data_IF_441790347307
#
_entry.id   IF_441790347307
#
_cell.length_a   1.000
_cell.length_b   1.000
_cell.length_c   1.000
_cell.angle_alpha   90.00
_cell.angle_beta   90.00
_cell.angle_gamma   90.00
#
_symmetry.space_group_name_H-M   'P 1'
#
loop_
_entity.id
_entity.type
_entity.pdbx_description
1 polymer ?
#
# COMPACT_ATOMS: atom_id res chain seq x y z
N UNK A 1 1.00 3.40 4.46
CA UNK A 1 1.71 1.90 5.16
C UNK A 1 0.67 0.53 5.03
N UNK A 2 0.88 -0.40 4.04
CA UNK A 2 0.28 -1.42 3.68
C UNK A 2 1.02 -2.93 4.76
N UNK A 3 -0.19 -3.91 4.94
CA UNK A 3 0.34 -5.13 5.46
C UNK A 3 -0.47 -6.14 5.15
N UNK A 4 0.16 -6.97 5.34
CA UNK A 4 -0.69 -8.41 5.42
C UNK A 4 -1.51 -8.69 6.82
N UNK A 5 -0.64 -8.89 7.72
CA UNK A 5 -1.28 -9.25 9.03
C UNK A 5 -0.82 -8.02 10.60
N UNK A 6 -1.49 -8.08 11.73
CA UNK A 6 -0.42 -7.80 12.93
C UNK A 6 0.72 -8.32 12.63
N UNK A 7 2.06 -7.54 13.18
CA UNK A 7 3.09 -7.53 13.25
C UNK A 7 3.63 -9.04 12.16
N UNK A 8 2.74 -8.40 10.93
CA UNK A 8 3.62 -8.87 10.11
C UNK A 8 4.61 -8.16 8.68
N UNK A 9 5.01 -7.92 7.65
CA UNK A 9 5.57 -7.78 6.77
C UNK A 9 4.83 -6.00 6.19
N UNK A 10 5.56 -4.62 6.20
CA UNK A 10 5.27 -3.68 6.08
C UNK A 10 5.70 -3.25 4.77
N UNK A 11 4.81 -2.25 3.90
CA UNK A 11 5.41 -1.74 2.93
C UNK A 11 4.87 -0.25 2.62
N UNK A 12 5.98 1.08 2.54
CA UNK A 12 5.66 2.05 2.51
C UNK A 12 6.22 2.61 0.55
N UNK A 13 5.12 3.52 0.78
CA UNK A 13 5.04 3.93 -0.42
C UNK A 13 4.07 5.32 -0.85
N UNK A 14 4.52 6.16 -1.42
CA UNK A 14 3.97 7.63 -1.79
C UNK A 14 2.64 7.54 -2.89
N UNK A 15 2.01 7.89 -3.43
CA UNK A 15 0.84 8.19 -4.36
C UNK A 15 0.40 9.38 -4.31
N UNK A 16 -0.38 9.94 -4.99
CA UNK A 16 -1.21 11.62 -5.85
C UNK A 16 -2.61 10.54 -5.30
N UNK A 17 -2.86 9.38 -5.28
CA UNK A 17 -4.41 9.19 -4.91
C UNK A 17 -4.17 7.28 -4.40
N UNK A 18 -4.56 7.85 -3.13
CA UNK A 18 -4.57 6.97 -2.05
C UNK A 18 -5.37 5.67 -2.03
N UNK A 19 -6.94 6.00 -3.01
CA UNK A 19 -8.07 5.20 -3.23
C UNK A 19 -7.60 4.15 -4.05
N UNK A 20 -7.11 4.68 -5.32
CA UNK A 20 -6.53 4.07 -6.41
C UNK A 20 -5.48 2.63 -5.91
N UNK A 21 -4.59 3.73 -5.66
CA UNK A 21 -3.43 2.49 -4.76
C UNK A 21 -3.65 1.38 -3.94
N UNK A 22 -4.78 1.49 -3.41
CA UNK A 22 -5.08 0.78 -2.44
C UNK A 22 -5.66 -0.38 -2.82
N UNK A 23 -6.63 -0.08 -3.93
CA UNK A 23 -7.70 -0.88 -4.99
C UNK A 23 -6.68 -1.59 -5.40
N UNK A 24 -5.31 -1.39 -6.51
CA UNK A 24 -4.24 -2.25 -7.20
C UNK A 24 -3.66 -2.97 -6.01
N UNK A 25 -3.29 -2.41 -5.14
CA UNK A 25 -2.46 -3.48 -4.29
C UNK A 25 -3.55 -4.46 -3.86
N UNK A 26 -5.26 -4.37 -3.69
CA UNK A 26 -5.87 -5.67 -3.33
C UNK A 26 -6.19 -6.38 -4.07
N UNK A 27 -6.20 -6.02 -5.47
CA UNK A 27 -6.29 -6.82 -6.72
C UNK A 27 -4.71 -7.07 -7.24
N UNK A 28 -4.30 -6.81 -6.72
CA UNK A 28 -2.82 -7.33 -7.11
C UNK A 28 -2.58 -6.97 -8.72
N UNK A 29 -2.87 -6.04 -8.70
CA UNK A 29 -3.28 -5.41 -10.47
C UNK A 29 -1.55 -5.03 -10.79
N UNK A 30 -0.87 -5.03 -10.33
CA UNK A 30 0.77 -5.07 -10.57
C UNK A 30 1.88 -5.65 -9.94
N UNK A 31 2.27 -6.42 -10.12
CA UNK A 31 3.25 -7.69 -9.94
C UNK A 31 4.35 -7.27 -9.46
N UNK A 32 4.76 -7.42 -8.15
CA UNK A 32 6.20 -6.88 -7.32
C UNK A 32 5.64 -7.35 -5.30
N UNK A 33 6.37 -6.87 -4.67
CA UNK A 33 6.82 -7.01 -3.50
C UNK A 33 5.26 -6.83 -2.63
N UNK A 34 4.60 -5.99 -2.72
CA UNK A 34 3.09 -5.88 -2.12
C UNK A 34 2.41 -7.36 -2.83
N UNK A 35 1.90 -7.58 -4.05
CA UNK A 35 1.45 -8.83 -4.61
C UNK A 35 2.03 -10.00 -3.73
N UNK A 36 3.51 -10.55 -3.67
CA UNK A 36 4.30 -11.47 -3.37
C UNK A 36 3.83 -11.76 -1.94
N UNK A 37 3.73 -10.40 -1.21
CA UNK A 37 3.52 -10.39 0.17
C UNK A 37 1.85 -11.05 0.63
N UNK A 38 1.29 -10.40 -0.21
CA UNK A 38 -0.28 -10.30 -0.10
C UNK A 38 -0.35 -8.83 0.77
N UNK A 39 0.13 -7.90 0.33
CA UNK A 39 -0.06 -6.64 1.93
C UNK A 39 -0.94 -5.83 0.96
N UNK A 40 -2.22 -5.86 1.15
CA UNK A 40 -3.55 -5.01 1.03
C UNK A 40 -4.32 -4.66 2.02
N UNK A 41 -3.50 -4.67 3.24
CA UNK A 41 -4.34 -3.74 4.44
C UNK A 41 -3.93 -2.40 4.78
N UNK A 42 -4.33 -1.55 4.46
CA UNK A 42 -4.41 -0.12 5.01
C UNK A 42 -4.79 0.19 6.41
N UNK A 43 -3.15 0.78 6.97
CA UNK A 43 -3.25 0.18 8.32
C UNK A 43 -2.17 1.67 8.98
N UNK A 44 -2.33 2.98 7.88
CA UNK A 44 -2.12 3.90 8.53
C UNK A 44 -1.66 5.24 6.92
N UNK A 45 -1.67 6.18 6.96
CA UNK A 45 -1.47 6.87 5.68
C UNK A 45 -1.38 8.36 6.22
N UNK A 46 -0.65 9.22 6.06
CA UNK A 46 -0.10 10.74 6.13
C UNK A 46 -0.38 11.59 4.74
N UNK A 47 -1.47 12.68 4.88
CA UNK A 47 -1.26 13.15 3.65
C UNK A 47 -0.13 14.65 3.78
N UNK A 48 0.83 15.02 2.62
CA UNK A 48 1.29 15.87 2.51
C UNK A 48 1.30 16.77 1.37
N UNK A 49 1.04 18.06 1.36
CA UNK A 49 0.96 19.25 0.53
C UNK A 49 1.73 18.98 -1.00
N UNK A 50 3.01 18.38 -0.90
CA UNK A 50 3.71 18.19 -1.88
C UNK A 50 4.11 16.92 -2.16
N UNK A 51 4.01 16.21 -3.78
CA UNK A 51 4.97 15.39 -4.00
C UNK A 51 6.19 15.31 -4.67
N UNK A 52 7.32 15.23 -3.87
CA UNK A 52 8.78 15.60 -4.36
C UNK A 52 9.48 14.42 -5.16
#
# INVERSE_FOLDING_TARGET
>A
MLTNRKHGTLYIGVTADLIARVGQHREHRVPGFTAKYGLHRLVWFERHETII
#
